data_IF_269108945294
#
_entry.id   IF_269108945294
#
_cell.length_a   1.000
_cell.length_b   1.000
_cell.length_c   1.000
_cell.angle_alpha   90.00
_cell.angle_beta   90.00
_cell.angle_gamma   90.00
#
_symmetry.space_group_name_H-M   'P 1'
#
loop_
_entity.id
_entity.type
_entity.pdbx_description
1 polymer ?
#
# COMPACT_ATOMS: atom_id res chain seq x y z
N UNK A 1 20.35 -7.74 -16.63
CA UNK A 1 19.19 -7.29 -15.19
C UNK A 1 17.69 -7.22 -16.22
N UNK A 2 16.77 -8.03 -15.96
CA UNK A 2 15.68 -8.72 -16.45
C UNK A 2 14.68 -7.40 -15.61
N UNK A 3 14.31 -6.89 -17.00
CA UNK A 3 13.32 -5.57 -16.84
C UNK A 3 11.95 -5.60 -16.90
N UNK A 4 11.24 -6.64 -16.82
CA UNK A 4 9.82 -6.97 -17.05
C UNK A 4 9.12 -7.56 -15.46
N UNK A 5 9.51 -7.12 -14.60
CA UNK A 5 9.07 -7.38 -12.87
C UNK A 5 8.42 -6.25 -12.18
N UNK A 6 8.53 -5.01 -12.95
CA UNK A 6 7.84 -3.73 -12.11
C UNK A 6 6.39 -3.59 -12.04
N UNK A 7 5.81 -3.71 -12.22
CA UNK A 7 4.45 -3.09 -12.13
C UNK A 7 4.06 -4.14 -10.48
N UNK A 8 4.13 -5.67 -10.32
CA UNK A 8 4.06 -6.61 -9.89
C UNK A 8 3.96 -5.94 -8.54
N UNK A 9 5.33 -5.81 -8.16
CA UNK A 9 6.39 -5.43 -7.27
C UNK A 9 5.57 -4.08 -6.26
N UNK A 10 5.05 -3.02 -7.11
CA UNK A 10 4.08 -1.97 -6.90
C UNK A 10 2.74 -2.35 -5.76
N UNK A 11 2.44 -3.34 -6.68
CA UNK A 11 0.75 -3.55 -6.24
C UNK A 11 1.17 -4.40 -5.04
N UNK A 12 1.95 -5.37 -4.95
CA UNK A 12 2.43 -6.21 -3.78
C UNK A 12 2.58 -5.25 -2.43
N UNK A 13 3.70 -4.31 -2.77
CA UNK A 13 3.46 -3.14 -1.76
C UNK A 13 2.74 -2.30 -1.21
N UNK A 14 1.81 -1.78 -1.89
CA UNK A 14 0.87 -1.23 -1.61
C UNK A 14 -0.60 -2.10 -1.21
N UNK A 15 -1.01 -3.24 -1.18
CA UNK A 15 -1.17 -4.08 -0.13
C UNK A 15 -0.59 -4.56 0.84
N UNK A 16 0.90 -4.66 1.00
CA UNK A 16 1.47 -4.67 2.21
C UNK A 16 1.07 -3.28 3.54
N UNK A 17 1.00 -2.20 2.71
CA UNK A 17 0.84 -0.85 3.50
C UNK A 17 -0.63 -0.62 3.62
N UNK A 18 -1.20 -1.23 3.31
CA UNK A 18 -2.72 -1.25 3.56
C UNK A 18 -2.89 -2.19 4.65
N UNK A 19 -2.52 -3.95 4.50
CA UNK A 19 -2.51 -4.37 5.38
C UNK A 19 -2.11 -3.84 7.01
N UNK A 20 -0.53 -3.12 6.87
CA UNK A 20 -0.26 -2.80 7.89
C UNK A 20 -0.85 -1.78 8.35
N UNK A 21 -1.57 -1.00 8.10
CA UNK A 21 -2.68 0.19 8.53
C UNK A 21 -3.41 -0.25 8.97
N UNK A 22 -4.41 -1.37 8.43
CA UNK A 22 -4.86 -1.96 9.34
C UNK A 22 -4.78 -2.47 10.55
N UNK A 23 -4.06 -3.30 10.99
CA UNK A 23 -3.02 -3.94 12.16
C UNK A 23 -2.88 -2.71 12.70
N UNK A 24 -1.82 -1.57 12.70
CA UNK A 24 -1.75 -0.20 13.02
C UNK A 24 -2.87 0.66 13.98
N UNK A 25 -4.27 0.18 13.15
CA UNK A 25 -5.95 0.58 13.52
C UNK A 25 -5.82 -0.33 14.09
N UNK A 26 -6.14 -1.56 14.32
CA UNK A 26 -6.69 -2.18 15.29
C UNK A 26 -5.86 -2.72 16.28
N UNK A 27 -4.42 -2.87 16.88
CA UNK A 27 -3.82 -3.59 17.86
C UNK A 27 -4.03 -2.49 18.85
N UNK A 28 -3.76 -1.11 18.91
CA UNK A 28 -4.43 -0.55 20.37
C UNK A 28 -5.85 -0.59 20.94
N UNK A 29 -7.19 -0.82 19.86
CA UNK A 29 -8.39 -1.71 20.67
C UNK A 29 -8.09 -2.67 22.07
N UNK A 30 -6.46 -3.38 21.69
CA UNK A 30 -6.82 -4.52 22.29
C UNK A 30 -5.20 -4.32 24.06
N UNK A 31 -4.91 -2.98 23.93
CA UNK A 31 -4.06 -2.69 24.78
C UNK A 31 -4.83 -1.22 25.06
N UNK A 32 -6.11 -0.73 24.81
CA UNK A 32 -6.27 0.51 25.33
C UNK A 32 -5.70 1.73 24.92
N UNK A 33 -4.64 1.46 24.28
CA UNK A 33 -3.92 2.88 23.78
C UNK A 33 -4.33 3.68 22.66
N UNK A 34 -3.53 5.17 23.13
CA UNK A 34 -4.04 6.05 22.25
C UNK A 34 -4.00 5.97 20.38
N UNK A 35 -5.02 5.43 19.94
CA UNK A 35 -4.57 5.61 18.65
C UNK A 35 -4.07 7.06 17.57
N UNK A 36 -3.10 6.80 16.90
CA UNK A 36 -2.82 7.83 16.26
C UNK A 36 -3.56 7.73 14.35
N UNK A 37 -4.46 8.87 14.58
CA UNK A 37 -5.28 8.85 13.47
C UNK A 37 -3.90 8.97 12.39
N UNK A 38 -3.52 10.20 12.38
CA UNK A 38 -2.71 10.64 11.60
C UNK A 38 -1.78 9.76 10.88
N UNK A 39 -1.08 8.67 11.70
CA UNK A 39 -0.35 7.75 10.96
C UNK A 39 -1.15 6.97 10.95
N UNK A 40 -2.32 6.30 10.77
CA UNK A 40 -3.21 5.52 10.19
C UNK A 40 -3.47 6.31 8.68
N UNK A 41 -3.89 7.33 9.05
CA UNK A 41 -4.43 7.53 7.32
C UNK A 41 -3.43 8.30 6.60
N UNK A 42 -2.08 8.21 7.01
CA UNK A 42 -0.92 8.01 5.90
C UNK A 42 -0.45 6.88 5.34
N UNK A 43 -0.66 5.96 6.46
CA UNK A 43 -0.40 4.23 5.52
C UNK A 43 -1.40 4.18 4.74
N UNK A 44 -2.97 4.70 4.99
CA UNK A 44 -3.64 4.06 3.89
C UNK A 44 -3.45 5.34 2.76
N UNK A 45 -3.30 6.27 2.57
CA UNK A 45 -3.12 7.01 1.75
C UNK A 45 -1.99 6.32 0.58
N UNK A 46 -0.85 6.01 1.50
CA UNK A 46 0.46 5.65 0.85
C UNK A 46 -0.11 4.09 -0.02
N UNK A 47 -0.29 3.70 0.81
CA UNK A 47 -1.33 2.03 0.40
C UNK A 47 -1.93 2.23 -0.87
N UNK A 48 -2.87 3.67 -0.65
CA UNK A 48 -3.73 3.80 -1.99
C UNK A 48 -2.98 4.42 -2.97
N UNK A 49 -1.88 5.50 -3.15
CA UNK A 49 -1.05 5.60 -4.04
C UNK A 49 -0.32 4.68 -5.08
N UNK A 50 0.43 3.93 -4.06
CA UNK A 50 1.29 2.82 -4.78
C UNK A 50 0.33 1.70 -5.37
N UNK A 51 -0.70 1.81 -5.13
CA UNK A 51 -2.27 0.78 -6.16
C UNK A 51 -2.08 1.61 -7.11
N UNK A 52 -2.44 3.06 -7.47
CA UNK A 52 -2.65 4.06 -8.47
C UNK A 52 -1.57 3.82 -9.39
N UNK A 53 -0.41 3.95 -8.76
CA UNK A 53 0.82 3.72 -9.62
C UNK A 53 1.02 2.41 -10.60
N UNK A 54 0.68 1.32 -9.72
CA UNK A 54 0.68 -0.02 -10.41
C UNK A 54 -0.30 0.02 -11.61
N UNK A 55 -1.41 0.64 -11.31
CA UNK A 55 -2.55 0.44 -12.23
C UNK A 55 -1.87 1.39 -13.73
N UNK A 56 -1.44 2.64 -13.19
CA UNK A 56 -0.65 3.17 -14.17
C UNK A 56 0.16 2.79 -14.74
N UNK A 57 1.34 1.94 -14.04
CA UNK A 57 2.20 0.91 -14.83
C UNK A 57 1.67 0.00 -15.80
N UNK A 58 0.64 -0.85 -15.86
CA UNK A 58 -0.26 -1.76 -16.20
C UNK A 58 -0.87 -1.11 -17.31
N UNK A 59 -1.21 -0.06 -17.31
CA UNK A 59 -2.06 0.47 -18.39
C UNK A 59 -0.96 1.49 -19.61
N UNK A 60 0.01 1.54 -19.15
CA UNK A 60 0.48 2.10 -20.04
C UNK A 60 2.08 1.51 -20.41
N UNK A 61 1.68 0.17 -19.97
CA UNK A 61 2.59 -1.19 -20.53
C UNK A 61 2.34 -1.49 -22.03
N UNK A 62 3.17 -0.99 -23.17
CA UNK A 62 2.79 -1.98 -24.59
C UNK A 62 2.44 -3.31 -24.44
N UNK A 63 1.25 -3.63 -25.16
CA UNK A 63 0.78 -5.11 -25.67
C UNK A 63 1.21 -5.43 -26.27
N UNK A 64 2.52 -5.97 -26.58
CA UNK A 64 3.14 -6.59 -27.64
C UNK A 64 2.56 -8.38 -27.68
#
# INVERSE_FOLDING_TARGET
MHPLRHPRNAFLVGVIFVVIGVIYWAVPYFGKWQLDYAGVTMLGALGIAMGLMAYVLISGSPRD
#
